data_IF_657279181260
#
_entry.id   IF_657279181260
#
_cell.length_a   1.000
_cell.length_b   1.000
_cell.length_c   1.000
_cell.angle_alpha   90.00
_cell.angle_beta   90.00
_cell.angle_gamma   90.00
#
_symmetry.space_group_name_H-M   'P 1'
#
loop_
_entity.id
_entity.type
_entity.pdbx_description
1 polymer ?
#
# COMPACT_ATOMS: atom_id res chain seq x y z
N UNK A 1 -11.75 -3.91 18.42
CA UNK A 1 -11.05 -3.00 17.79
C UNK A 1 -11.87 -2.23 16.38
N UNK A 2 -12.50 -3.12 16.05
CA UNK A 2 -13.41 -2.33 14.63
C UNK A 2 -14.73 -2.85 14.94
N UNK A 3 -15.40 -3.08 15.92
CA UNK A 3 -16.59 -3.27 15.71
C UNK A 3 -17.43 -2.89 15.34
N UNK A 4 -18.13 -3.39 14.10
CA UNK A 4 -19.61 -2.64 13.69
C UNK A 4 -19.16 -1.61 11.97
N UNK A 5 -17.50 -1.22 12.04
CA UNK A 5 -16.76 -1.08 11.10
C UNK A 5 -16.60 -1.21 9.72
N UNK A 6 -17.25 -0.90 8.55
CA UNK A 6 -16.82 -1.60 7.19
C UNK A 6 -15.74 -1.54 6.81
N UNK A 7 -15.12 -2.04 6.20
CA UNK A 7 -13.48 -2.11 5.83
C UNK A 7 -13.23 -2.93 4.71
N UNK A 8 -12.44 -1.62 3.45
CA UNK A 8 -12.48 -2.03 2.54
C UNK A 8 -11.07 -2.51 2.43
N UNK A 9 -10.56 -3.86 1.95
CA UNK A 9 -8.97 -4.31 1.69
C UNK A 9 -8.76 -4.54 0.26
N UNK A 10 -8.16 -4.06 -0.50
CA UNK A 10 -7.37 -4.19 -1.76
C UNK A 10 -6.44 -5.33 -1.40
N UNK A 11 -5.91 -6.01 -2.49
CA UNK A 11 -4.84 -7.33 -2.38
C UNK A 11 -5.17 -8.45 -1.46
N UNK A 12 -6.53 -8.55 -1.28
CA UNK A 12 -7.15 -9.63 -0.28
C UNK A 12 -7.22 -10.68 -0.87
N UNK A 13 -6.69 -11.42 -1.75
CA UNK A 13 -6.38 -12.59 -2.40
C UNK A 13 -5.18 -13.12 -1.81
N UNK A 14 -4.29 -12.86 -1.33
CA UNK A 14 -3.14 -13.29 -0.44
C UNK A 14 -2.25 -12.79 0.34
N UNK A 15 -1.11 -13.09 0.42
CA UNK A 15 -0.61 -12.81 1.77
C UNK A 15 -0.74 -11.68 2.85
N UNK A 16 -0.81 -10.36 2.75
CA UNK A 16 -0.76 -8.95 3.42
C UNK A 16 -1.93 -8.72 3.77
N UNK A 17 -2.49 -8.54 2.21
CA UNK A 17 -4.03 -8.47 2.01
C UNK A 17 -5.10 -9.23 2.38
N UNK A 18 -4.89 -10.86 2.61
CA UNK A 18 -5.66 -11.90 2.87
C UNK A 18 -5.32 -11.65 4.44
N UNK A 19 -4.17 -11.63 5.39
CA UNK A 19 -4.09 -11.75 6.64
C UNK A 19 -4.71 -10.52 6.97
N UNK A 20 -4.76 -9.07 6.51
CA UNK A 20 -5.17 -8.24 7.18
C UNK A 20 -6.79 -8.16 7.00
N UNK A 21 -7.41 -8.62 5.62
CA UNK A 21 -8.52 -8.74 5.99
C UNK A 21 -9.31 -9.57 6.79
N UNK A 22 -8.65 -10.91 7.45
CA UNK A 22 -8.58 -11.93 8.40
C UNK A 22 -8.75 -11.57 9.46
N UNK A 23 -7.68 -11.10 9.86
CA UNK A 23 -7.29 -9.91 11.33
C UNK A 23 -8.84 -8.62 11.52
N UNK A 24 -8.78 -8.23 10.63
CA UNK A 24 -9.84 -6.86 10.72
C UNK A 24 -11.47 -7.75 11.02
N UNK A 25 -11.27 -8.81 10.31
CA UNK A 25 -12.91 -9.37 10.40
C UNK A 25 -13.19 -9.81 11.59
N UNK A 26 -11.62 -10.54 12.62
CA UNK A 26 -11.90 -10.83 13.80
C UNK A 26 -11.68 -10.80 14.55
N UNK A 27 -11.48 -8.96 14.38
CA UNK A 27 -12.28 -7.87 15.31
C UNK A 27 -13.35 -7.08 15.28
N UNK A 28 -14.05 -7.33 14.21
CA UNK A 28 -15.52 -7.42 14.03
C UNK A 28 -16.40 -6.30 13.26
N UNK A 29 -15.00 -6.26 12.29
CA UNK A 29 -15.15 -5.09 10.93
C UNK A 29 -15.99 -6.23 10.01
N UNK A 30 -17.21 -5.30 9.04
CA UNK A 30 -17.59 -5.68 7.99
C UNK A 30 -16.49 -5.75 6.92
N UNK A 31 -16.01 -7.07 6.23
CA UNK A 31 -14.61 -6.90 4.81
C UNK A 31 -15.54 -6.76 3.84
N UNK A 32 -14.80 -5.83 2.94
CA UNK A 32 -15.38 -6.10 1.51
C UNK A 32 -13.74 -5.76 1.00
N UNK A 33 -13.62 -7.67 0.46
CA UNK A 33 -12.75 -7.92 0.04
C UNK A 33 -12.60 -7.46 -1.60
N UNK A 34 -10.86 -6.77 -1.84
CA UNK A 34 -11.03 -6.54 -3.55
C UNK A 34 -9.77 -7.08 -4.35
N UNK A 35 -9.75 -7.52 -5.19
CA UNK A 35 -8.40 -7.87 -6.04
C UNK A 35 -8.83 -8.82 -7.29
N UNK A 36 -7.73 -8.23 -8.05
CA UNK A 36 -7.80 -8.78 -9.25
C UNK A 36 -7.79 -10.64 -9.30
N UNK A 37 -7.70 -10.88 -8.76
CA UNK A 37 -7.88 -12.71 -8.24
C UNK A 37 -8.89 -13.28 -7.38
N UNK A 38 -9.65 -14.05 -7.48
CA UNK A 38 -10.72 -14.73 -6.69
C UNK A 38 -10.31 -15.13 -5.64
N UNK A 39 -9.93 -15.22 -4.09
CA UNK A 39 -9.96 -15.75 -3.21
C UNK A 39 -10.48 -17.29 -3.13
N UNK A 40 -9.79 -17.87 -2.77
CA UNK A 40 -9.90 -19.57 -2.55
C UNK A 40 -11.23 -19.62 -1.56
N UNK A 41 -10.76 -18.57 -0.48
CA UNK A 41 -11.98 -18.40 0.54
C UNK A 41 -12.02 -16.75 0.97
N UNK A 42 -13.17 -16.15 0.27
CA UNK A 42 -12.90 -14.75 0.56
C UNK A 42 -13.61 -14.62 1.81
N UNK A 43 -12.89 -13.21 2.80
CA UNK A 43 -13.34 -13.01 3.71
C UNK A 43 -14.27 -11.46 3.55
N UNK A 44 -15.64 -12.10 4.05
CA UNK A 44 -16.81 -10.78 3.88
C UNK A 44 -17.24 -10.87 2.41
N UNK A 45 -17.35 -10.06 1.77
CA UNK A 45 -17.93 -9.61 0.72
C UNK A 45 -16.83 -9.22 -0.64
N UNK A 46 -17.01 -10.10 -1.45
CA UNK A 46 -15.50 -10.23 -3.02
C UNK A 46 -15.98 -9.60 -3.58
N UNK A 47 -15.31 -8.35 -4.08
CA UNK A 47 -15.44 -7.53 -5.39
C UNK A 47 -14.25 -7.64 -6.14
N UNK A 48 -14.36 -8.11 -7.43
CA UNK A 48 -13.20 -8.00 -8.68
C UNK A 48 -12.52 -6.73 -9.17
N UNK A 49 -11.30 -6.65 -9.09
CA UNK A 49 -10.80 -4.92 -10.02
C UNK A 49 -9.65 -5.39 -10.56
N UNK A 50 -9.43 -4.79 -11.24
CA UNK A 50 -8.27 -4.91 -11.84
C UNK A 50 -7.91 -3.01 -11.71
N UNK A 51 -7.02 -2.84 -11.19
CA UNK A 51 -6.42 -1.32 -10.80
C UNK A 51 -5.46 -0.54 -11.42
N UNK A 52 -4.52 -1.77 -13.28
CA UNK A 52 -4.09 -1.18 -14.23
C UNK A 52 -5.64 -0.57 -14.99
N UNK A 53 -6.86 -0.73 -15.06
CA UNK A 53 -7.73 -0.40 -15.92
C UNK A 53 -9.09 0.90 -15.31
N UNK A 54 -8.70 2.20 -15.68
CA UNK A 54 -10.06 3.41 -14.71
C UNK A 54 -11.28 2.47 -15.23
N UNK A 55 -11.58 2.41 -16.39
CA UNK A 55 -13.13 2.05 -15.95
C UNK A 55 -13.49 0.66 -15.06
N UNK A 56 -12.62 -0.24 -14.51
CA UNK A 56 -12.96 -1.37 -13.71
C UNK A 56 -13.11 -0.28 -12.49
N UNK A 57 -11.86 0.19 -12.15
CA UNK A 57 -12.22 1.25 -10.60
C UNK A 57 -13.57 1.65 -10.99
N UNK A 58 -13.84 2.32 -11.70
CA UNK A 58 -15.38 3.01 -11.63
C UNK A 58 -16.47 2.26 -11.29
N UNK A 59 -16.38 1.25 -12.26
CA UNK A 59 -17.34 -0.29 -11.55
C UNK A 59 -17.72 -0.38 -10.42
N UNK A 60 -15.97 -0.85 -9.71
CA UNK A 60 -15.87 -0.68 -8.60
C UNK A 60 -16.43 -0.12 -7.44
N UNK A 61 -16.10 1.44 -7.85
CA UNK A 61 -16.37 2.40 -6.80
C UNK A 61 -18.12 2.75 -6.79
N UNK A 62 -18.75 2.45 -8.16
CA UNK A 62 -20.24 2.21 -8.15
C UNK A 62 -20.98 1.17 -7.39
N UNK A 63 -20.39 -0.03 -7.37
CA UNK A 63 -20.59 -1.61 -6.48
C UNK A 63 -20.54 -1.10 -5.15
N UNK A 64 -19.71 -0.45 -4.65
CA UNK A 64 -19.28 0.37 -3.01
C UNK A 64 -20.35 0.86 -2.50
N UNK A 65 -20.63 0.09 -1.21
CA UNK A 65 -21.35 0.86 -0.15
C UNK A 65 -21.04 2.60 -0.07
N UNK A 66 -21.97 3.09 0.18
CA UNK A 66 -21.34 4.59 1.27
C UNK A 66 -20.95 4.05 2.54
N UNK A 67 -20.30 5.12 3.23
CA UNK A 67 -20.32 4.89 4.67
C UNK A 67 -19.25 3.55 5.15
N UNK A 68 -18.46 3.67 4.34
CA UNK A 68 -17.05 2.55 4.76
C UNK A 68 -16.19 3.53 5.87
N UNK A 69 -16.10 2.70 6.95
CA UNK A 69 -14.96 3.42 7.58
C UNK A 69 -13.58 3.06 7.39
N UNK A 70 -13.13 2.37 6.59
CA UNK A 70 -11.56 2.29 6.33
C UNK A 70 -11.25 1.63 4.65
N UNK A 71 -10.08 2.39 4.08
CA UNK A 71 -9.58 1.76 3.18
C UNK A 71 -7.82 1.42 3.69
N UNK A 72 -7.84 -0.20 3.17
CA UNK A 72 -6.66 -0.79 3.54
C UNK A 72 -6.44 -1.00 1.84
N UNK A 73 -5.11 -0.09 1.06
CA UNK A 73 -4.58 -0.29 0.00
C UNK A 73 -3.37 -1.20 0.22
N UNK A 74 -3.87 -2.32 -0.02
CA UNK A 74 -2.87 -3.43 -0.23
C UNK A 74 -2.19 -3.89 -1.10
N UNK A 75 -2.90 -3.94 -2.51
CA UNK A 75 -2.84 -4.62 -3.64
C UNK A 75 -1.52 -4.34 -4.10
N UNK A 76 -0.69 -4.55 -5.05
CA UNK A 76 0.93 -3.95 -5.63
C UNK A 76 1.10 -5.24 -6.43
N UNK A 77 2.00 -4.72 -7.40
CA UNK A 77 2.74 -6.01 -8.46
C UNK A 77 4.12 -5.56 -7.98
N UNK A 78 4.96 -7.01 -7.82
CA UNK A 78 6.06 -7.18 -7.87
C UNK A 78 7.55 -6.67 -8.91
N UNK A 79 8.36 -6.06 -8.16
CA UNK A 79 9.34 -5.40 -9.24
C UNK A 79 9.56 -6.27 -10.93
N UNK A 80 8.96 -7.60 -11.07
CA UNK A 80 9.69 -8.14 -12.00
C UNK A 80 8.57 -7.95 -12.96
N UNK A 81 7.29 -7.49 -12.54
CA UNK A 81 6.47 -6.78 -13.74
C UNK A 81 6.83 -5.90 -14.79
N UNK A 82 6.10 -5.25 -15.80
CA UNK A 82 6.71 -4.14 -16.67
C UNK A 82 6.44 -2.95 -16.02
N UNK A 83 7.11 -2.04 -15.76
CA UNK A 83 7.17 -0.68 -15.22
C UNK A 83 5.89 0.06 -15.47
N UNK A 84 5.39 -0.03 -16.71
CA UNK A 84 4.30 0.82 -16.78
C UNK A 84 2.77 0.21 -15.83
N UNK A 85 2.88 -0.84 -15.80
CA UNK A 85 2.03 -2.07 -15.07
C UNK A 85 2.30 -1.86 -13.60
N UNK A 86 3.51 -1.74 -12.97
CA UNK A 86 3.77 -1.38 -11.89
C UNK A 86 3.08 -0.03 -11.18
N UNK A 87 3.75 0.79 -11.65
CA UNK A 87 3.17 2.62 -11.80
C UNK A 87 1.52 2.09 -12.19
N UNK A 88 0.80 1.67 -12.66
CA UNK A 88 -0.96 2.16 -12.87
C UNK A 88 -1.05 1.13 -11.80
N UNK A 89 -0.99 0.41 -11.00
CA UNK A 89 -1.41 -0.60 -9.90
C UNK A 89 -1.07 -0.04 -8.90
N UNK A 90 0.49 0.29 -8.55
CA UNK A 90 1.23 0.37 -7.30
C UNK A 90 0.67 1.80 -7.06
N UNK A 91 0.52 2.75 -7.95
CA UNK A 91 0.19 4.25 -7.81
C UNK A 91 -0.72 5.05 -8.49
N UNK A 92 -0.89 5.06 -9.13
CA UNK A 92 -2.19 5.86 -10.11
C UNK A 92 -2.88 5.13 -9.97
N UNK A 93 -3.52 3.36 -10.01
CA UNK A 93 -4.47 3.61 -10.01
C UNK A 93 -5.51 3.16 -8.62
N UNK A 94 -4.02 3.44 -7.38
CA UNK A 94 -4.53 3.77 -6.02
C UNK A 94 -4.81 4.61 -5.50
N UNK A 95 -4.07 5.51 -6.67
CA UNK A 95 -4.77 6.96 -5.85
C UNK A 95 -6.08 7.60 -6.37
N UNK A 96 -6.26 7.20 -7.76
CA UNK A 96 -7.45 6.95 -8.35
C UNK A 96 -8.74 6.59 -7.61
N UNK A 97 -8.65 5.30 -7.19
CA UNK A 97 -9.30 4.52 -6.67
C UNK A 97 -9.44 5.32 -5.14
N UNK A 98 -8.41 5.53 -4.42
CA UNK A 98 -8.67 6.35 -3.33
C UNK A 98 -9.65 8.06 -3.10
N UNK A 99 -8.94 8.29 -4.45
CA UNK A 99 -9.78 9.78 -4.67
C UNK A 99 -11.18 9.63 -4.40
N UNK A 100 -11.70 8.88 -5.54
CA UNK A 100 -12.99 8.60 -6.23
C UNK A 100 -13.91 7.83 -4.96
N UNK A 101 -13.31 7.10 -3.91
CA UNK A 101 -13.72 6.57 -2.84
C UNK A 101 -13.76 7.55 -1.61
N UNK A 102 -13.48 8.82 -1.57
CA UNK A 102 -12.77 9.79 -0.14
C UNK A 102 -14.55 10.08 0.11
N UNK A 103 -15.12 10.73 -1.01
CA UNK A 103 -16.75 11.13 -1.04
C UNK A 103 -17.52 10.02 -0.42
N UNK A 104 -17.04 8.10 -0.64
CA UNK A 104 -18.29 7.66 0.20
C UNK A 104 -17.52 6.94 1.06
N UNK A 105 -16.64 7.85 2.25
CA UNK A 105 -16.34 6.96 3.27
C UNK A 105 -16.91 7.86 4.86
N UNK A 106 -16.83 7.03 5.89
CA UNK A 106 -17.44 7.74 6.43
C UNK A 106 -17.01 9.02 7.11
N UNK A 107 -16.93 9.91 7.69
CA UNK A 107 -16.28 11.06 8.37
C UNK A 107 -15.61 10.33 9.38
N UNK A 108 -13.98 10.39 9.75
CA UNK A 108 -13.39 10.13 10.70
C UNK A 108 -12.65 8.48 10.14
N UNK A 109 -13.22 8.15 9.36
CA UNK A 109 -12.05 6.93 8.76
C UNK A 109 -11.09 7.31 8.35
N UNK A 110 -10.43 6.10 8.28
CA UNK A 110 -8.90 6.03 7.94
C UNK A 110 -8.27 4.82 6.63
N UNK A 111 -7.36 5.71 5.96
CA UNK A 111 -7.20 5.24 5.15
C UNK A 111 -5.35 4.50 5.27
N UNK A 112 -5.27 3.61 4.91
CA UNK A 112 -3.85 3.10 5.06
C UNK A 112 -2.98 2.35 4.20
N UNK A 113 -2.09 3.23 3.42
CA UNK A 113 -1.25 2.74 2.12
C UNK A 113 -0.26 1.77 2.33
N UNK A 114 -0.12 0.79 2.01
CA UNK A 114 1.22 -0.35 2.13
C UNK A 114 2.47 0.04 0.93
N UNK A 115 3.01 0.40 1.77
CA UNK A 115 4.21 1.17 0.71
C UNK A 115 5.34 0.15 0.90
N UNK A 116 6.41 0.45 1.55
CA UNK A 116 7.98 -0.80 1.63
C UNK A 116 8.71 0.01 2.13
N UNK A 117 10.06 -0.17 2.36
CA UNK A 117 11.17 -0.07 3.11
C UNK A 117 11.98 0.43 1.42
N UNK A 118 11.22 -0.18 -0.05
CA UNK A 118 11.83 0.34 -1.02
C UNK A 118 11.31 2.07 -1.68
N UNK A 119 10.70 2.30 -0.52
CA UNK A 119 10.27 3.94 -0.93
C UNK A 119 11.03 4.84 0.54
N UNK A 120 11.56 4.85 0.84
CA UNK A 120 12.60 5.45 1.89
C UNK A 120 13.53 6.03 1.73
N UNK A 121 13.92 5.85 0.47
CA UNK A 121 14.55 7.01 -0.27
C UNK A 121 14.25 8.02 -1.21
N UNK A 122 12.82 7.97 -1.28
CA UNK A 122 11.64 9.00 -1.70
C UNK A 122 12.41 10.22 -1.59
N UNK A 123 13.40 11.08 -1.11
CA UNK A 123 14.28 11.96 -1.16
C UNK A 123 15.32 12.26 -2.18
N UNK A 124 16.01 11.56 -2.74
CA UNK A 124 17.02 11.25 -3.70
C UNK A 124 15.97 11.42 -4.93
N UNK A 125 14.52 11.03 -4.94
CA UNK A 125 13.95 11.13 -6.47
C UNK A 125 12.38 12.06 -6.33
N UNK A 126 12.84 13.09 -5.15
CA UNK A 126 11.47 14.44 -5.34
C UNK A 126 11.31 14.62 -6.63
N UNK A 127 12.09 14.92 -7.15
CA UNK A 127 11.64 15.90 -8.28
C UNK A 127 10.48 14.91 -9.31
N UNK A 128 10.98 13.96 -9.81
CA UNK A 128 10.22 12.91 -10.33
C UNK A 128 8.73 12.26 -9.73
N UNK A 129 8.91 12.68 -8.01
CA UNK A 129 7.91 11.80 -7.00
C UNK A 129 6.87 13.16 -7.55
N UNK A 130 7.40 14.08 -7.24
CA UNK A 130 6.47 15.44 -7.54
C UNK A 130 5.92 15.40 -8.70
N UNK A 131 6.64 15.32 -10.11
CA UNK A 131 6.18 15.00 -11.36
C UNK A 131 5.04 14.15 -11.30
N UNK A 132 4.92 13.26 -10.60
CA UNK A 132 3.91 12.30 -10.47
C UNK A 132 3.02 12.42 -9.98
N UNK A 133 2.11 13.75 -9.30
CA UNK A 133 1.51 13.88 -8.49
C UNK A 133 0.14 13.86 -9.32
N UNK A 134 0.06 14.43 -10.45
CA UNK A 134 -1.16 14.00 -11.42
C UNK A 134 -1.59 13.25 -12.05
N UNK A 135 -0.37 12.50 -11.90
CA UNK A 135 0.11 11.45 -13.30
C UNK A 135 -1.43 10.78 -13.55
N UNK A 136 -1.60 10.48 -14.96
CA UNK A 136 -2.86 9.93 -15.36
C UNK A 136 -2.40 8.39 -16.13
N UNK A 137 -3.17 7.35 -16.36
CA UNK A 137 -3.55 5.94 -16.64
C UNK A 137 -2.72 6.26 -18.47
N UNK A 138 -2.72 7.58 -18.59
CA UNK A 138 -2.83 6.95 -20.35
C UNK A 138 -1.21 7.77 -20.62
N UNK A 139 -0.41 8.27 -19.30
CA UNK A 139 0.69 9.33 -19.14
C UNK A 139 1.59 8.32 -18.81
N UNK A 140 1.49 7.08 -18.04
CA UNK A 140 2.48 6.54 -17.48
C UNK A 140 3.67 5.55 -18.28
N UNK A 141 3.24 5.57 -19.39
CA UNK A 141 4.67 5.01 -20.41
C UNK A 141 5.36 6.16 -20.85
N UNK A 142 5.24 6.77 -21.26
CA UNK A 142 5.45 8.69 -21.49
C UNK A 142 6.47 8.56 -20.42
N UNK A 143 6.16 8.77 -18.83
CA UNK A 143 6.38 9.21 -17.19
C UNK A 143 7.57 7.98 -17.42
N UNK A 144 7.24 6.98 -17.24
CA UNK A 144 8.58 5.85 -17.34
C UNK A 144 9.89 6.44 -18.26
N UNK A 145 9.73 6.45 -19.30
CA UNK A 145 10.78 6.93 -20.33
C UNK A 145 11.10 8.35 -19.96
N UNK A 146 10.54 9.29 -19.56
CA UNK A 146 11.00 10.64 -19.50
C UNK A 146 12.02 10.99 -18.18
N UNK A 147 11.52 9.65 -17.09
CA UNK A 147 12.19 9.84 -15.69
C UNK A 147 13.03 8.54 -15.58
N UNK A 148 13.45 8.11 -16.87
CA UNK A 148 14.53 6.11 -16.69
C UNK A 148 13.99 5.10 -15.59
N UNK A 149 12.53 5.58 -15.63
CA UNK A 149 12.29 4.14 -14.28
C UNK A 149 11.33 3.02 -15.48
N UNK A 150 12.61 1.84 -15.43
CA UNK A 150 12.51 0.78 -15.98
C UNK A 150 13.03 -0.51 -14.80
N UNK A 151 12.24 -1.62 -15.36
CA UNK A 151 12.58 -2.54 -14.60
C UNK A 151 12.47 -2.48 -12.81
N UNK A 152 13.15 -3.59 -12.31
CA UNK A 152 13.05 -3.08 -10.49
C UNK A 152 13.19 -1.78 -10.01
N UNK A 153 13.25 -0.30 -10.82
CA UNK A 153 13.42 0.65 -10.40
C UNK A 153 11.83 1.25 -10.28
N UNK A 154 11.39 0.53 -11.16
CA UNK A 154 9.88 1.07 -10.72
C UNK A 154 9.10 0.82 -9.78
N UNK A 155 9.49 -0.10 -9.36
CA UNK A 155 8.60 -0.69 -7.50
C UNK A 155 8.89 0.28 -6.64
N UNK A 156 10.40 0.55 -6.58
CA UNK A 156 11.18 1.33 -5.52
C UNK A 156 10.36 2.82 -5.79
N UNK A 157 10.05 3.50 -7.07
CA UNK A 157 9.38 4.65 -7.45
C UNK A 157 7.90 4.83 -6.80
N UNK A 158 7.44 3.49 -7.44
CA UNK A 158 5.95 3.90 -6.77
C UNK A 158 5.64 3.69 -5.59
N UNK A 159 6.74 3.11 -4.98
CA UNK A 159 6.81 3.20 -3.33
C UNK A 159 7.22 4.27 -2.88
N UNK A 160 8.01 5.16 -2.95
CA UNK A 160 8.41 6.35 -2.35
C UNK A 160 7.65 7.47 -3.00
N UNK A 161 7.04 7.17 -4.44
CA UNK A 161 5.95 8.10 -4.51
C UNK A 161 4.52 7.72 -3.52
N UNK A 162 4.20 7.07 -3.03
CA UNK A 162 3.20 6.69 -2.60
C UNK A 162 3.36 7.13 -0.84
N UNK A 163 4.41 6.81 -0.54
CA UNK A 163 5.07 7.28 1.03
C UNK A 163 4.96 9.29 0.63
N UNK A 164 5.67 9.44 -0.21
CA UNK A 164 5.36 11.16 -0.15
C UNK A 164 3.75 11.62 -0.41
N UNK A 165 3.09 10.87 -0.90
CA UNK A 165 1.68 11.20 -1.11
C UNK A 165 0.88 11.18 -0.43
N UNK A 166 1.16 10.23 0.75
CA UNK A 166 0.57 9.65 1.83
C UNK A 166 0.81 10.88 2.80
N UNK A 167 2.01 11.16 3.13
CA UNK A 167 2.44 12.82 4.07
C UNK A 167 2.08 13.85 3.31
N UNK A 168 1.45 14.57 1.86
CA UNK A 168 0.96 15.44 1.37
C UNK A 168 -0.61 15.51 1.84
N UNK A 169 -0.85 14.46 2.15
CA UNK A 169 -2.34 14.27 2.42
C UNK A 169 -2.92 14.28 3.94
N UNK A 170 -1.58 14.52 4.14
CA UNK A 170 -2.05 14.65 5.72
C UNK A 170 -3.12 15.23 6.78
N UNK A 171 -3.74 16.26 5.72
CA UNK A 171 -4.64 16.99 6.04
C UNK A 171 -5.69 17.52 4.94
N UNK A 172 -5.56 17.04 3.77
CA UNK A 172 -6.31 17.34 2.99
C UNK A 172 -8.03 16.81 3.13
N UNK A 173 -8.23 15.83 4.19
CA UNK A 173 -9.68 16.02 4.67
C UNK A 173 -10.15 15.87 5.96
N UNK A 174 -9.04 16.42 6.64
CA UNK A 174 -9.20 17.11 8.11
C UNK A 174 -10.32 17.51 8.59
N UNK A 175 -11.64 18.08 7.76
CA UNK A 175 -12.56 18.62 7.76
C UNK A 175 -13.86 17.70 8.41
N UNK A 176 -12.95 16.30 7.74
CA UNK A 176 -13.81 15.08 7.55
C UNK A 176 -13.21 14.13 8.16
N UNK A 177 -12.62 14.50 9.42
CA UNK A 177 -11.34 13.44 9.88
C UNK A 177 -10.96 12.50 9.80
N UNK A 178 -11.14 12.27 7.91
CA UNK A 178 -10.75 11.13 7.63
C UNK A 178 -8.90 11.69 7.34
N UNK A 179 -8.10 10.27 8.17
CA UNK A 179 -6.50 9.98 8.20
C UNK A 179 -6.53 9.37 6.96
N UNK A 180 -4.49 9.60 6.65
CA UNK A 180 -3.88 8.53 5.72
C UNK A 180 -2.74 8.74 6.35
N UNK A 181 -2.56 7.44 6.34
CA UNK A 181 -1.16 6.76 6.95
C UNK A 181 -0.51 5.89 5.72
N UNK A 182 0.81 5.67 5.73
CA UNK A 182 1.49 4.25 5.35
C UNK A 182 2.14 3.30 6.31
N UNK A 183 2.33 2.09 6.07
CA UNK A 183 3.08 1.03 6.20
C UNK A 183 4.09 0.33 5.40
N UNK A 184 4.94 0.68 5.98
CA UNK A 184 6.27 -0.03 4.77
C UNK A 184 7.30 -1.23 5.49
N UNK A 185 7.05 -2.69 5.21
CA UNK A 185 7.07 -3.75 5.43
C UNK A 185 8.68 -3.53 4.67
N UNK A 186 9.51 -4.83 5.69
CA UNK A 186 10.83 -5.19 5.11
C UNK A 186 10.38 -6.62 4.49
N UNK A 187 11.48 -7.12 3.97
CA UNK A 187 10.98 -8.28 3.76
C UNK A 187 10.16 -9.37 4.00
N UNK A 188 8.81 -9.82 3.31
CA UNK A 188 7.83 -10.14 3.93
C UNK A 188 7.95 -11.81 3.31
N UNK A 189 7.31 -12.56 4.03
CA UNK A 189 7.36 -14.29 3.18
C UNK A 189 5.54 -14.25 2.84
N UNK A 190 5.62 -14.13 1.41
CA UNK A 190 4.08 -13.57 0.53
C UNK A 190 5.00 -14.39 -0.84
N UNK A 191 4.10 -14.20 -1.40
CA UNK A 191 4.39 -14.65 -3.15
C UNK A 191 5.10 -13.51 -4.08
N UNK A 192 5.29 -12.12 -3.29
CA UNK A 192 6.17 -11.57 -3.82
C UNK A 192 7.49 -11.49 -3.42
N UNK A 193 7.81 -12.06 -2.70
CA UNK A 193 9.04 -11.88 -1.99
C UNK A 193 10.10 -13.05 -2.44
N UNK A 194 9.53 -13.96 -3.63
CA UNK A 194 10.66 -14.48 -4.59
C UNK A 194 10.80 -13.51 -5.87
N UNK A 195 10.04 -12.63 -6.24
CA UNK A 195 10.68 -11.45 -7.36
C UNK A 195 11.28 -10.92 -6.25
N UNK A 196 11.54 -10.15 -5.75
CA UNK A 196 12.88 -9.15 -4.38
C UNK A 196 13.86 -10.00 -5.14
N UNK A 197 14.03 -11.29 -4.45
CA UNK A 197 15.20 -12.14 -4.39
C UNK A 197 15.58 -12.67 -5.71
N UNK A 198 14.67 -12.12 -6.72
CA UNK A 198 15.10 -12.53 -8.30
C UNK A 198 15.53 -11.20 -8.48
N UNK A 199 15.17 -9.73 -7.98
CA UNK A 199 15.45 -8.97 -8.71
C UNK A 199 16.86 -8.12 -7.90
N UNK A 200 16.91 -8.27 -6.87
CA UNK A 200 18.02 -7.74 -5.90
C UNK A 200 19.28 -8.85 -5.83
N UNK A 201 19.08 -10.07 -5.80
CA UNK A 201 20.04 -11.43 -6.02
C UNK A 201 20.98 -10.95 -4.63
N UNK A 202 21.92 -11.36 -4.50
CA UNK A 202 23.15 -11.46 -3.49
C UNK A 202 22.38 -10.07 -2.31
N UNK A 203 22.33 -8.86 -2.57
CA UNK A 203 21.95 -7.84 -1.94
C UNK A 203 20.53 -8.37 -1.08
N UNK A 204 19.75 -8.94 -1.64
CA UNK A 204 18.65 -9.41 -0.67
C UNK A 204 18.88 -10.49 0.27
N UNK A 205 19.89 -11.42 0.06
CA UNK A 205 20.39 -12.32 1.18
C UNK A 205 21.06 -11.63 1.90
N UNK A 206 21.96 -10.49 1.93
CA UNK A 206 22.69 -9.59 2.61
C UNK A 206 21.81 -9.10 3.59
N UNK A 207 20.76 -8.37 3.10
CA UNK A 207 19.85 -7.99 4.12
C UNK A 207 18.89 -8.29 4.77
N UNK A 208 18.24 -9.56 4.02
CA UNK A 208 18.06 -11.04 5.25
C UNK A 208 18.83 -11.55 6.29
N UNK A 209 20.02 -11.20 6.10
CA UNK A 209 21.05 -11.89 7.26
C UNK A 209 20.59 -11.22 8.59
N UNK A 210 20.78 -9.80 8.07
CA UNK A 210 20.72 -9.19 9.54
C UNK A 210 19.28 -8.77 10.41
N UNK A 211 18.47 -9.73 9.56
CA UNK A 211 17.25 -10.01 10.36
C UNK A 211 17.36 -11.85 11.17
N UNK A 212 16.34 -12.05 12.02
CA UNK A 212 16.52 -13.38 12.57
C UNK A 212 15.55 -13.69 11.82
N UNK A 213 14.56 -13.11 11.28
CA UNK A 213 13.59 -13.76 9.52
C UNK A 213 12.82 -12.79 9.18
N UNK A 214 12.58 -13.31 7.67
CA UNK A 214 11.96 -12.88 6.88
C UNK A 214 10.60 -12.44 8.14
N UNK A 215 9.82 -11.18 7.58
CA UNK A 215 8.46 -10.46 8.23
C UNK A 215 7.75 -12.01 7.74
N UNK A 216 5.85 -12.32 8.45
CA UNK A 216 4.95 -12.76 7.76
C UNK A 216 3.75 -11.85 7.58
N UNK A 217 3.13 -12.09 6.69
CA UNK A 217 1.64 -11.34 6.95
C UNK A 217 1.08 -10.66 8.08
N UNK A 218 1.25 -12.03 9.04
CA UNK A 218 0.55 -11.88 10.28
C UNK A 218 1.57 -10.65 11.08
N UNK A 219 2.89 -10.54 10.83
CA UNK A 219 3.64 -9.20 11.47
C UNK A 219 2.97 -7.81 10.63
N UNK A 220 2.31 -7.60 10.13
CA UNK A 220 2.20 -6.52 9.25
C UNK A 220 0.45 -5.99 9.65
N UNK A 221 -0.44 -7.45 9.57
CA UNK A 221 -1.58 -6.89 9.57
C UNK A 221 -1.96 -6.40 10.76
N UNK A 222 -1.75 -6.69 11.91
CA UNK A 222 -1.76 -5.70 13.02
C UNK A 222 -1.56 -4.08 13.12
N UNK A 223 -0.16 -3.87 12.60
CA UNK A 223 -0.07 -2.59 12.26
C UNK A 223 -1.05 -2.07 11.52
N UNK A 224 -1.61 -2.41 10.31
CA UNK A 224 -2.79 -2.02 9.72
C UNK A 224 -4.04 -1.96 10.37
N UNK A 225 -4.43 -3.13 11.00
CA UNK A 225 -5.42 -3.00 11.64
C UNK A 225 -5.89 -1.86 12.84
N UNK A 226 -4.34 -1.26 13.93
CA UNK A 226 -4.42 -0.12 14.41
C UNK A 226 -4.29 0.68 13.87
N UNK A 227 -3.79 1.01 12.64
CA UNK A 227 -4.10 2.57 11.63
C UNK A 227 -5.54 2.44 11.42
N UNK A 228 -5.93 1.56 11.03
CA UNK A 228 -7.48 1.67 10.52
C UNK A 228 -8.49 2.03 11.93
N UNK A 229 -8.09 1.72 12.89
CA UNK A 229 -8.84 2.26 14.17
C UNK A 229 -8.95 3.31 15.22
N UNK A 230 -9.82 3.60 15.81
CA UNK A 230 -9.77 4.70 16.65
C UNK A 230 -8.17 5.21 17.57
N UNK A 231 -7.84 3.66 17.79
CA UNK A 231 -7.01 4.12 19.13
C UNK A 231 -5.24 4.69 17.85
N UNK A 232 -5.39 4.82 16.87
CA UNK A 232 -4.20 5.46 16.02
C UNK A 232 -4.92 7.19 15.67
N UNK A 233 -5.98 7.72 16.08
CA UNK A 233 -6.64 8.93 15.91
C UNK A 233 -5.73 10.03 15.46
N UNK A 234 -4.52 10.57 16.02
CA UNK A 234 -3.87 11.07 16.12
C UNK A 234 -2.55 11.18 15.55
N UNK A 235 -2.74 10.17 14.25
CA UNK A 235 -1.49 9.71 13.71
C UNK A 235 -2.29 10.06 12.58
N UNK A 236 -1.15 10.68 11.62
CA UNK A 236 -1.56 11.30 10.02
C UNK A 236 -0.43 11.78 9.39
N UNK A 237 -0.72 11.11 7.81
CA UNK A 237 0.64 11.34 6.87
C UNK A 237 1.92 10.84 7.65
N UNK A 238 1.68 9.75 8.40
CA UNK A 238 2.80 9.19 9.00
C UNK A 238 2.93 7.84 7.65
N UNK A 239 4.45 7.59 7.84
CA UNK A 239 4.84 6.11 7.32
C UNK A 239 5.56 5.13 8.43
N UNK A 240 4.87 4.25 9.03
CA UNK A 240 5.60 3.57 9.84
C UNK A 240 6.11 2.07 9.29
N UNK A 241 7.45 1.99 9.14
CA UNK A 241 8.71 0.63 9.17
C UNK A 241 7.90 -0.50 9.76
N UNK A 242 7.67 -1.59 9.70
CA UNK A 242 7.27 -3.01 10.16
C UNK A 242 8.19 -4.07 9.63
N UNK A 243 9.39 -3.65 10.08
CA UNK A 243 10.82 -4.68 9.05
C UNK A 243 11.84 -5.35 9.84
N UNK A 244 11.50 -5.85 11.06
CA UNK A 244 12.41 -6.39 11.71
C UNK A 244 13.08 -5.65 12.65
N UNK A 245 13.48 -3.84 12.28
CA UNK A 245 14.39 -3.27 12.89
C UNK A 245 15.82 -2.90 11.20
N UNK A 246 15.06 -3.43 10.40
CA UNK A 246 16.16 -3.31 9.33
C UNK A 246 16.08 -1.59 8.98
N UNK A 247 15.30 -1.06 9.18
CA UNK A 247 15.27 0.43 8.87
C UNK A 247 16.93 1.19 9.54
N UNK A 248 16.69 0.81 11.13
CA UNK A 248 17.02 1.13 11.97
C UNK A 248 18.32 0.77 11.58
N UNK A 249 18.80 -0.45 11.35
CA UNK A 249 19.84 -0.88 11.21
C UNK A 249 20.27 0.03 10.18
N UNK A 250 19.94 0.64 8.82
CA UNK A 250 20.58 1.09 7.37
C UNK A 250 20.52 3.06 8.07
N UNK A 251 20.13 3.27 9.03
CA UNK A 251 20.24 4.47 9.44
C UNK A 251 21.46 4.62 10.72
N UNK A 252 21.37 3.52 11.53
CA UNK A 252 22.87 3.41 11.98
C UNK A 252 23.71 3.33 11.45
N UNK A 253 23.79 2.61 10.10
CA UNK A 253 24.86 2.42 9.57
C UNK A 253 25.43 3.74 8.75
N UNK A 254 24.47 4.58 8.02
CA UNK A 254 24.53 5.74 7.76
C UNK A 254 25.35 6.56 8.42
N UNK A 255 24.92 6.89 9.54
CA UNK A 255 25.01 7.72 10.90
C UNK A 255 26.35 7.35 11.74
N UNK A 256 26.55 6.29 11.57
CA UNK A 256 28.18 5.45 12.38
C UNK A 256 27.45 5.76 13.79
N UNK A 257 26.29 4.91 14.22
CA UNK A 257 25.63 5.23 15.59
C UNK A 257 25.72 3.44 16.40
#
# INVERSE_FOLDING_TARGET
MLQGKTIIVTGAASGIGAATAALVSSHGAEVISVDINIPRTPVGRFLQVDLADRSSIDRLVAALPSGAHGLANIAGLPPTRPAEAVLKVNLVGLKYLTTQLVPKLSDGASIVNLASLAGLGWAESKDAVLASADLDFNEVSAFCVQHGIAGGRSYFFSKEALIVWTMQNRWTWRSRGIRMNAVSPGPVDTPILKDFIATLGARAEEDMKTMDRPGKPSDIAPVVAFLLSDSSAWIRGTNVPVDGGMYSNVLCGIHGL
#
